data_IF_202049112037
#
_entry.id   IF_202049112037
#
_cell.length_a   1.000
_cell.length_b   1.000
_cell.length_c   1.000
_cell.angle_alpha   90.00
_cell.angle_beta   90.00
_cell.angle_gamma   90.00
#
_symmetry.space_group_name_H-M   'P 1'
#
loop_
_entity.id
_entity.type
_entity.pdbx_description
1 polymer ?
#
# COMPACT_ATOMS: atom_id res chain seq x y z
N UNK A 1 83.83 8.96 12.36
CA UNK A 1 82.97 8.00 12.86
C UNK A 1 82.10 8.76 13.16
N UNK A 2 80.75 8.19 12.06
CA UNK A 2 79.40 8.44 12.55
C UNK A 2 78.70 9.33 13.02
N UNK A 3 77.85 10.03 11.69
CA UNK A 3 77.07 11.05 11.90
C UNK A 3 75.62 10.32 11.73
N UNK A 4 75.12 10.04 12.55
CA UNK A 4 73.41 9.76 12.92
C UNK A 4 72.11 10.53 12.23
N UNK A 5 72.00 10.09 11.52
CA UNK A 5 70.54 10.50 10.74
C UNK A 5 69.62 10.04 11.12
N UNK A 6 68.71 10.76 11.39
CA UNK A 6 66.89 10.76 11.86
C UNK A 6 66.58 10.87 10.86
N UNK A 7 65.96 10.02 10.31
CA UNK A 7 64.89 10.02 9.30
C UNK A 7 63.75 9.77 10.01
N UNK A 8 62.95 11.20 10.03
CA UNK A 8 61.21 11.18 10.38
C UNK A 8 60.38 10.47 9.31
N UNK A 9 59.77 9.83 9.48
CA UNK A 9 59.11 9.11 8.09
C UNK A 9 57.33 9.66 8.45
N UNK A 10 57.03 10.72 7.94
CA UNK A 10 55.76 11.21 7.74
C UNK A 10 54.81 10.41 7.26
N UNK A 11 54.15 9.38 7.70
CA UNK A 11 52.96 8.52 7.00
C UNK A 11 51.65 8.92 6.76
N UNK A 12 51.56 9.84 5.61
CA UNK A 12 50.22 10.25 5.44
C UNK A 12 48.91 9.60 5.03
N UNK A 13 48.48 9.12 5.89
CA UNK A 13 46.90 8.56 6.03
C UNK A 13 46.10 9.19 5.39
N UNK A 14 45.49 8.97 4.38
CA UNK A 14 44.51 9.21 3.45
C UNK A 14 43.29 9.09 3.54
N UNK A 15 42.56 9.25 4.38
CA UNK A 15 41.31 8.63 5.11
C UNK A 15 40.56 9.23 3.84
N UNK A 16 40.19 8.04 3.32
CA UNK A 16 39.14 7.72 2.49
C UNK A 16 38.07 8.13 3.31
N UNK A 17 37.40 9.16 2.82
CA UNK A 17 35.31 9.67 3.23
C UNK A 17 35.18 8.43 2.73
N UNK A 18 33.92 7.89 3.27
CA UNK A 18 33.23 7.46 2.67
C UNK A 18 32.04 8.48 1.40
N UNK A 19 32.04 8.09 0.08
CA UNK A 19 31.13 9.01 -0.13
C UNK A 19 29.95 8.51 -0.60
N UNK A 20 28.73 9.17 0.60
CA UNK A 20 27.56 8.79 0.44
C UNK A 20 27.16 9.33 -0.69
N UNK A 21 26.65 8.53 -2.08
CA UNK A 21 25.83 8.76 -2.90
C UNK A 21 24.78 8.75 -2.26
N UNK A 22 23.57 10.03 -2.07
CA UNK A 22 22.61 9.77 -1.67
C UNK A 22 21.66 9.93 -2.59
N UNK A 23 21.67 8.25 -3.22
CA UNK A 23 20.52 8.06 -3.82
C UNK A 23 19.12 8.68 -3.40
N UNK A 24 18.52 9.54 -4.27
CA UNK A 24 17.36 9.98 -3.90
C UNK A 24 16.35 8.38 -3.75
N UNK A 25 16.62 7.55 -2.98
CA UNK A 25 15.30 6.81 -2.44
C UNK A 25 14.14 6.93 -2.96
N UNK A 26 13.48 6.77 -4.25
CA UNK A 26 12.17 6.91 -4.10
C UNK A 26 11.50 5.12 -3.59
N UNK A 27 10.51 5.88 -3.14
CA UNK A 27 9.50 3.96 -2.68
C UNK A 27 8.58 4.09 -3.81
N UNK A 28 9.26 2.96 -4.75
CA UNK A 28 8.51 2.54 -5.69
C UNK A 28 7.12 1.04 -5.30
N UNK A 29 5.75 1.14 -5.64
CA UNK A 29 5.14 0.30 -5.21
C UNK A 29 4.65 0.08 -6.81
N UNK A 30 4.85 -1.35 -7.58
CA UNK A 30 4.27 -1.38 -9.77
C UNK A 30 3.96 -2.27 -9.33
N UNK A 31 2.51 -2.84 -9.97
CA UNK A 31 1.75 -3.91 -9.95
C UNK A 31 2.12 -3.69 -11.92
N UNK A 32 3.04 -4.39 -12.34
CA UNK A 32 3.68 -4.72 -13.52
C UNK A 32 2.52 -5.11 -14.68
N UNK A 33 2.86 -4.72 -15.56
CA UNK A 33 2.13 -4.79 -17.46
C UNK A 33 1.84 -6.03 -17.19
N UNK A 34 0.24 -6.44 -16.98
CA UNK A 34 -0.32 -7.82 -17.58
C UNK A 34 -0.22 -8.33 -16.46
N UNK A 35 0.43 -8.41 -15.31
CA UNK A 35 -0.06 -8.44 -14.25
C UNK A 35 -1.93 -9.26 -13.89
N UNK A 36 -2.06 -9.72 -13.63
CA UNK A 36 -3.33 -10.82 -12.92
C UNK A 36 -4.15 -10.43 -14.44
N UNK A 37 -4.20 -10.46 -15.45
CA UNK A 37 -4.94 -10.33 -17.00
C UNK A 37 -5.78 -11.65 -17.16
N UNK A 38 -7.05 -11.48 -17.19
CA UNK A 38 -7.66 -12.98 -17.01
C UNK A 38 -7.98 -13.49 -15.94
N UNK A 39 -7.91 -12.85 -15.19
CA UNK A 39 -8.20 -13.64 -13.55
C UNK A 39 -9.53 -14.10 -13.53
N UNK A 40 -10.06 -15.10 -13.31
CA UNK A 40 -11.32 -15.37 -12.93
C UNK A 40 -11.40 -16.02 -11.29
N UNK A 41 -12.47 -15.40 -10.54
CA UNK A 41 -13.06 -15.74 -9.25
C UNK A 41 -12.40 -14.70 -8.24
N UNK A 42 -11.95 -14.98 -7.29
CA UNK A 42 -11.64 -13.54 -6.30
C UNK A 42 -9.62 -13.54 -7.00
N UNK A 43 -9.40 -11.86 -6.88
CA UNK A 43 -7.57 -11.52 -7.13
C UNK A 43 -7.49 -10.57 -5.54
N UNK A 44 -6.78 -10.43 -4.55
CA UNK A 44 -6.56 -9.87 -3.83
C UNK A 44 -5.26 -9.07 -3.50
N UNK A 45 -4.62 -8.04 -3.72
CA UNK A 45 -3.27 -7.76 -3.83
C UNK A 45 -3.32 -6.66 -2.79
N UNK A 46 -2.42 -6.99 -2.07
CA UNK A 46 -2.11 -5.63 -1.15
C UNK A 46 0.00 -5.50 -1.85
N UNK A 47 0.20 -4.69 -1.88
CA UNK A 47 1.56 -3.76 -2.35
C UNK A 47 1.98 -2.41 -1.77
N UNK A 48 3.16 -2.44 -1.04
CA UNK A 48 3.64 -1.34 -0.54
C UNK A 48 5.25 -1.16 -1.21
N UNK A 49 5.69 -0.54 -0.52
CA UNK A 49 6.38 0.26 -0.94
C UNK A 49 7.03 1.67 0.31
N UNK A 50 8.01 1.63 1.00
CA UNK A 50 8.25 2.51 1.84
C UNK A 50 8.24 1.73 3.63
N UNK A 51 8.09 2.83 4.59
CA UNK A 51 7.77 1.66 5.88
C UNK A 51 6.47 2.26 6.98
N UNK A 52 6.27 0.96 7.30
CA UNK A 52 5.08 0.77 8.54
C UNK A 52 3.59 1.34 7.27
N UNK A 53 3.10 0.54 6.19
CA UNK A 53 2.01 0.73 5.64
C UNK A 53 1.24 -0.26 6.27
N UNK A 54 0.03 -0.12 6.76
CA UNK A 54 -1.01 -1.05 6.96
C UNK A 54 -2.16 -1.48 6.18
N UNK A 55 -2.28 -2.55 5.29
CA UNK A 55 -2.96 -2.78 4.15
C UNK A 55 -3.86 -4.24 4.81
N UNK A 56 -5.41 -4.59 4.34
CA UNK A 56 -6.04 -5.15 4.60
C UNK A 56 -7.42 -5.73 3.19
N UNK A 57 -7.24 -7.12 2.73
CA UNK A 57 -8.34 -7.25 1.65
C UNK A 57 -9.42 -7.96 1.76
N UNK A 58 -10.41 -8.16 2.63
CA UNK A 58 -11.24 -8.95 3.22
C UNK A 58 -12.33 -9.14 2.36
N UNK A 59 -12.59 -10.77 2.64
CA UNK A 59 -13.92 -10.94 1.81
C UNK A 59 -14.60 -12.09 2.28
N UNK A 60 -15.78 -11.90 2.67
CA UNK A 60 -16.59 -13.11 2.79
C UNK A 60 -17.76 -13.61 2.16
N UNK A 61 -17.89 -14.66 1.45
CA UNK A 61 -18.98 -15.15 0.39
C UNK A 61 -19.42 -16.37 1.49
N UNK A 62 -20.75 -16.39 1.99
CA UNK A 62 -21.47 -17.23 1.82
C UNK A 62 -23.19 -17.29 1.39
N UNK A 63 -23.39 -18.69 1.22
CA UNK A 63 -24.37 -18.91 0.49
C UNK A 63 -25.71 -18.96 1.43
N UNK A 64 -25.33 -19.75 2.90
CA UNK A 64 -26.08 -19.83 3.93
C UNK A 64 -25.62 -19.23 4.79
N UNK A 65 -26.48 -19.68 6.24
CA UNK A 65 -25.54 -19.08 7.60
C UNK A 65 -25.02 -17.54 7.67
N UNK A 66 -24.06 -17.19 7.72
CA UNK A 66 -23.44 -16.09 8.13
C UNK A 66 -21.82 -15.73 7.40
N UNK A 67 -21.95 -14.37 7.00
CA UNK A 67 -20.40 -13.98 6.89
C UNK A 67 -20.14 -12.50 7.21
N UNK A 68 -18.96 -12.48 7.75
CA UNK A 68 -18.54 -11.59 8.59
C UNK A 68 -16.84 -11.45 8.32
N UNK A 69 -16.73 -10.17 8.45
CA UNK A 69 -15.02 -9.77 7.77
C UNK A 69 -15.07 -8.63 9.13
N UNK A 70 -13.84 -8.40 9.79
CA UNK A 70 -13.11 -7.65 10.69
C UNK A 70 -11.91 -7.38 10.29
N UNK A 71 -11.67 -6.44 10.30
CA UNK A 71 -9.98 -5.56 10.32
C UNK A 71 -9.63 -4.71 11.36
N UNK A 72 -8.02 -5.20 12.09
CA UNK A 72 -8.06 -3.82 13.16
C UNK A 72 -6.87 -3.86 11.90
N UNK A 73 -6.20 -2.47 11.55
CA UNK A 73 -4.73 -1.76 11.15
C UNK A 73 -4.16 -1.09 12.26
N UNK A 74 -3.03 -0.88 12.54
CA UNK A 74 -2.62 -0.47 13.27
C UNK A 74 -1.13 0.17 12.53
N UNK A 75 -0.73 1.13 12.68
CA UNK A 75 0.43 2.07 12.15
C UNK A 75 1.16 3.09 13.17
N UNK A 76 2.55 2.83 13.42
CA UNK A 76 3.35 3.74 14.53
C UNK A 76 3.63 4.77 14.18
N UNK A 77 4.18 5.49 15.12
CA UNK A 77 5.02 7.38 14.62
C UNK A 77 6.18 7.07 13.11
N UNK A 78 5.37 7.63 11.90
CA UNK A 78 5.79 7.57 10.85
C UNK A 78 7.26 9.21 10.51
N UNK A 79 7.81 8.94 9.61
CA UNK A 79 8.70 9.79 9.19
C UNK A 79 8.49 10.03 8.26
N UNK A 80 7.84 11.31 7.85
CA UNK A 80 7.77 11.61 5.93
C UNK A 80 8.34 11.04 5.13
N UNK A 81 7.96 10.11 4.22
CA UNK A 81 8.05 9.71 2.76
C UNK A 81 8.96 10.89 1.98
N UNK A 82 9.95 10.51 1.45
CA UNK A 82 10.54 11.34 0.38
C UNK A 82 10.26 11.25 -0.86
N UNK A 83 10.72 10.77 -1.93
CA UNK A 83 9.79 10.34 -3.42
C UNK A 83 9.24 9.05 -3.15
N UNK A 84 7.24 9.02 -3.21
CA UNK A 84 6.81 8.01 -3.42
C UNK A 84 6.09 7.71 -4.73
N UNK A 85 6.12 6.57 -5.49
CA UNK A 85 5.41 6.46 -6.51
C UNK A 85 4.54 4.98 -6.12
N UNK A 86 3.50 5.04 -6.66
CA UNK A 86 2.15 4.15 -6.53
C UNK A 86 1.86 3.66 -8.01
N UNK A 87 1.92 2.60 -8.90
CA UNK A 87 1.69 2.62 -9.99
C UNK A 87 0.81 1.34 -10.39
N UNK A 88 0.02 1.44 -11.28
CA UNK A 88 -0.74 -0.10 -12.05
C UNK A 88 -0.91 0.09 -13.38
N UNK A 89 0.35 -1.15 -13.87
CA UNK A 89 0.85 -1.14 -14.91
C UNK A 89 -0.21 -1.10 -15.87
N UNK A 90 0.22 -0.92 -17.46
CA UNK A 90 -0.90 -1.78 -18.47
C UNK A 90 -1.49 -3.02 -19.00
N UNK A 91 -3.23 -2.77 -18.13
CA UNK A 91 -3.57 -4.13 -18.58
C UNK A 91 -3.52 -5.41 -17.23
N UNK A 92 -3.03 -4.47 -16.32
CA UNK A 92 -2.84 -5.26 -15.09
C UNK A 92 -3.89 -5.94 -14.36
N UNK A 93 -5.01 -5.61 -14.95
CA UNK A 93 -5.98 -6.68 -13.95
C UNK A 93 -7.38 -6.88 -15.27
N UNK A 94 -6.67 -6.92 -16.70
CA UNK A 94 -7.75 -6.61 -18.28
C UNK A 94 -8.56 -7.91 -17.81
N UNK A 95 -9.68 -8.14 -18.85
CA UNK A 95 -10.41 -9.39 -18.59
C UNK A 95 -9.98 -10.08 -17.67
N UNK A 96 -10.31 -9.80 -16.27
CA UNK A 96 -10.18 -10.38 -14.77
C UNK A 96 -11.74 -10.41 -14.63
N UNK A 97 -12.21 -11.28 -13.60
CA UNK A 97 -13.49 -11.33 -13.45
C UNK A 97 -13.93 -12.04 -12.40
N UNK A 98 -15.02 -11.24 -11.63
CA UNK A 98 -15.40 -12.10 -9.98
C UNK A 98 -14.99 -10.72 -9.19
N UNK A 99 -14.03 -10.57 -7.84
CA UNK A 99 -13.92 -10.30 -7.05
C UNK A 99 -12.64 -9.86 -7.25
N UNK A 100 -12.25 -8.53 -7.65
CA UNK A 100 -10.58 -8.17 -7.47
C UNK A 100 -10.50 -7.30 -6.86
N UNK A 101 -9.68 -7.35 -5.72
CA UNK A 101 -9.15 -5.90 -4.43
C UNK A 101 -7.46 -5.75 -4.67
N UNK A 102 -7.38 -4.66 -4.53
CA UNK A 102 -5.79 -3.73 -4.57
C UNK A 102 -5.94 -2.64 -3.60
N UNK A 103 -4.95 -2.86 -2.60
CA UNK A 103 -3.95 -1.76 -2.24
C UNK A 103 -2.98 -1.89 -2.54
N UNK A 104 -2.74 -0.65 -3.03
CA UNK A 104 -1.32 -0.02 -3.89
C UNK A 104 -0.61 0.96 -2.87
N UNK A 105 0.38 0.98 -2.10
CA UNK A 105 0.51 2.27 -1.37
C UNK A 105 2.40 2.67 -1.56
N UNK A 106 2.77 3.70 -1.87
CA UNK A 106 4.21 4.27 -1.81
C UNK A 106 4.42 5.28 -0.60
N UNK A 107 5.54 4.88 0.06
CA UNK A 107 6.05 6.07 1.19
C UNK A 107 5.50 5.26 2.61
N UNK A 108 5.03 5.82 3.49
CA UNK A 108 4.68 5.72 4.95
C UNK A 108 4.08 6.11 5.91
N UNK A 109 3.18 5.01 6.48
CA UNK A 109 2.55 5.13 7.32
C UNK A 109 0.65 5.16 6.33
N UNK A 110 1.05 4.31 5.38
CA UNK A 110 -0.31 4.41 4.86
C UNK A 110 -1.48 3.03 5.46
N UNK A 111 -2.66 3.11 5.46
CA UNK A 111 -3.65 2.71 6.21
C UNK A 111 -4.40 2.04 5.04
N UNK A 112 -4.54 0.88 4.63
CA UNK A 112 -5.81 0.65 3.32
C UNK A 112 -6.37 -0.88 3.68
N UNK A 113 -7.83 -0.26 3.17
CA UNK A 113 -8.77 -1.44 3.45
C UNK A 113 -9.71 -1.35 2.35
N UNK A 114 -9.99 -2.97 2.02
CA UNK A 114 -11.09 -3.28 1.54
C UNK A 114 -11.66 -4.54 2.33
N UNK A 115 -12.83 -4.54 1.79
CA UNK A 115 -13.87 -5.55 2.68
C UNK A 115 -15.16 -5.31 1.67
N UNK A 116 -15.36 -7.11 1.23
CA UNK A 116 -16.59 -7.89 0.76
C UNK A 116 -17.27 -8.47 1.52
N UNK A 117 -18.96 -8.17 1.42
CA UNK A 117 -19.41 -9.15 1.90
C UNK A 117 -20.66 -10.13 0.77
N UNK A 118 -20.35 -10.98 0.36
CA UNK A 118 -21.61 -11.53 -0.89
C UNK A 118 -22.53 -12.59 -0.14
N UNK A 119 -23.56 -12.21 0.29
CA UNK A 119 -24.56 -13.06 0.90
C UNK A 119 -26.07 -12.97 1.06
N UNK A 120 -26.15 -13.70 -0.18
CA UNK A 120 -27.18 -13.85 -0.83
C UNK A 120 -28.76 -14.15 -0.47
N UNK A 121 -28.69 -15.19 1.03
CA UNK A 121 -29.30 -15.76 1.43
C UNK A 121 -28.88 -15.77 3.00
N UNK A 122 -27.61 -15.24 3.71
CA UNK A 122 -26.75 -15.12 4.74
C UNK A 122 -27.35 -13.77 5.57
N UNK A 123 -27.04 -14.01 7.07
CA UNK A 123 -27.32 -12.64 7.75
C UNK A 123 -25.23 -12.14 7.50
N UNK A 124 -25.77 -10.82 7.71
CA UNK A 124 -24.56 -9.80 7.55
C UNK A 124 -24.19 -9.50 8.49
N UNK A 125 -23.15 -9.38 8.59
CA UNK A 125 -22.20 -8.38 10.38
C UNK A 125 -20.97 -7.68 9.23
N UNK A 126 -20.65 -6.51 9.43
CA UNK A 126 -19.85 -5.83 9.15
C UNK A 126 -19.22 -4.83 10.18
N UNK A 127 -17.92 -5.02 10.46
CA UNK A 127 -17.05 -4.07 11.55
C UNK A 127 -16.18 -3.04 10.51
N UNK A 128 -16.87 -2.58 9.80
CA UNK A 128 -16.12 -1.36 8.94
C UNK A 128 -15.51 -0.89 10.10
N UNK A 129 -14.49 -0.64 9.81
CA UNK A 129 -13.59 0.82 10.01
C UNK A 129 -14.03 1.86 9.83
N UNK A 130 -14.44 2.83 10.79
CA UNK A 130 -14.94 4.26 9.84
C UNK A 130 -13.76 4.82 9.48
N UNK A 131 -13.46 5.41 8.43
CA UNK A 131 -12.26 6.35 8.27
C UNK A 131 -11.94 6.98 9.60
N UNK A 132 -12.57 7.86 10.30
CA UNK A 132 -11.78 8.33 11.43
C UNK A 132 -11.94 7.75 12.48
N UNK A 133 -11.62 6.37 12.54
CA UNK A 133 -10.90 5.05 13.65
C UNK A 133 -10.17 4.99 12.74
N UNK A 134 -9.72 4.35 11.34
CA UNK A 134 -8.41 4.54 10.46
C UNK A 134 -7.58 5.39 10.92
N UNK A 135 -7.85 6.95 10.72
CA UNK A 135 -7.62 8.35 11.03
C UNK A 135 -6.69 8.73 12.49
N UNK A 136 -7.62 7.97 13.32
CA UNK A 136 -7.19 8.12 14.76
C UNK A 136 -6.02 7.10 15.10
N UNK A 137 -6.06 6.02 14.01
CA UNK A 137 -4.73 5.21 14.44
C UNK A 137 -3.73 5.54 13.50
N UNK A 138 -3.75 6.57 13.07
CA UNK A 138 -2.76 7.08 12.12
C UNK A 138 -2.36 7.85 12.84
N UNK A 139 -3.50 8.70 13.75
CA UNK A 139 -2.88 10.62 14.12
C UNK A 139 -1.78 9.87 15.72
N UNK A 140 -2.07 8.71 16.30
CA UNK A 140 -1.30 7.97 17.46
C UNK A 140 0.34 8.38 16.86
N UNK A 141 0.61 8.29 16.04
CA UNK A 141 2.04 8.57 15.26
C UNK A 141 2.57 10.02 15.69
N UNK A 142 3.07 10.24 16.91
CA UNK A 142 3.61 11.69 17.02
C UNK A 142 3.69 12.46 15.98
N UNK A 143 3.38 13.37 15.46
CA UNK A 143 4.20 14.63 14.78
C UNK A 143 5.00 15.11 15.37
N UNK A 144 6.50 14.69 14.87
CA UNK A 144 7.42 16.05 15.23
C UNK A 144 6.99 17.63 14.51
N UNK A 145 7.05 18.07 15.45
CA UNK A 145 7.19 19.65 14.54
C UNK A 145 8.09 19.86 13.61
N UNK A 146 8.03 19.85 12.56
CA UNK A 146 8.95 20.56 11.42
C UNK A 146 7.64 20.53 10.05
N UNK A 147 7.83 21.64 9.63
CA UNK A 147 7.83 22.18 8.33
C UNK A 147 8.45 21.58 7.13
N UNK A 148 9.04 20.44 7.61
CA UNK A 148 9.81 20.08 6.31
C UNK A 148 8.81 18.99 5.01
N UNK A 149 8.87 19.99 3.99
CA UNK A 149 8.21 19.63 2.92
C UNK A 149 9.21 18.09 2.47
N UNK A 150 8.73 16.91 2.71
CA UNK A 150 9.64 16.22 2.48
C UNK A 150 10.07 16.38 0.85
N UNK A 151 11.03 16.21 0.32
CA UNK A 151 11.55 16.27 -1.05
C UNK A 151 10.83 14.76 -1.99
N UNK A 152 10.76 15.43 -3.54
CA UNK A 152 10.37 14.42 -4.10
C UNK A 152 8.88 14.53 -4.68
N UNK A 153 8.78 13.95 -5.94
CA UNK A 153 7.63 13.69 -6.55
C UNK A 153 6.33 12.25 -5.67
N UNK A 154 5.19 12.62 -5.12
CA UNK A 154 3.91 11.91 -5.17
C UNK A 154 3.19 11.64 -5.94
N UNK A 155 3.58 10.28 -6.45
CA UNK A 155 2.18 9.87 -7.89
C UNK A 155 1.91 8.61 -7.33
N UNK A 156 0.53 8.85 -7.59
CA UNK A 156 -0.52 7.86 -7.96
C UNK A 156 -0.75 7.50 -9.58
N UNK A 157 -0.57 6.15 -10.54
CA UNK A 157 -1.11 6.30 -11.44
C UNK A 157 -1.36 5.23 -12.01
N UNK A 158 -2.53 4.73 -12.18
CA UNK A 158 -3.66 3.92 -12.83
C UNK A 158 -3.17 4.05 -14.44
N UNK A 159 -2.74 3.17 -15.17
CA UNK A 159 -2.48 3.37 -16.86
C UNK A 159 -4.21 2.97 -17.43
N UNK A 160 -4.57 3.45 -18.15
CA UNK A 160 -5.87 3.26 -18.59
C UNK A 160 -6.78 2.11 -19.13
N UNK A 161 -5.96 1.42 -19.47
CA UNK A 161 -6.00 -0.29 -20.04
C UNK A 161 -5.74 -1.26 -18.49
N UNK A 162 -5.94 -0.58 -17.44
CA UNK A 162 -5.36 -1.49 -16.28
C UNK A 162 -6.32 -2.21 -15.78
N UNK A 163 -7.75 -2.09 -16.23
CA UNK A 163 -9.16 -2.88 -15.67
C UNK A 163 -9.77 -2.82 -16.85
N UNK A 164 -9.31 -3.15 -18.47
CA UNK A 164 -10.24 -2.94 -19.21
C UNK A 164 -10.89 -4.28 -19.46
N UNK A 165 -12.37 -4.52 -19.93
CA UNK A 165 -13.10 -5.28 -19.51
C UNK A 165 -13.28 -6.18 -18.57
N UNK A 166 -12.17 -5.72 -17.03
CA UNK A 166 -12.61 -5.92 -15.66
C UNK A 166 -14.24 -6.14 -15.46
N UNK A 167 -14.68 -7.52 -15.20
CA UNK A 167 -15.77 -7.77 -14.89
C UNK A 167 -16.55 -7.77 -13.17
N UNK A 168 -17.60 -7.59 -12.58
CA UNK A 168 -18.14 -8.30 -10.96
C UNK A 168 -17.72 -7.29 -10.38
N UNK A 169 -16.83 -7.59 -9.20
CA UNK A 169 -16.24 -5.85 -8.20
C UNK A 169 -15.18 -6.08 -7.96
N UNK A 170 -14.84 -4.50 -8.36
CA UNK A 170 -13.39 -3.93 -8.25
C UNK A 170 -13.71 -3.02 -7.14
N UNK A 171 -12.31 -3.75 -6.05
CA UNK A 171 -11.82 -2.28 -4.99
C UNK A 171 -10.62 -2.44 -5.36
N UNK A 172 -10.29 -0.92 -5.34
CA UNK A 172 -8.95 -0.16 -5.20
C UNK A 172 -8.68 1.32 -4.09
N UNK A 173 -7.61 0.79 -3.57
CA UNK A 173 -7.06 2.03 -2.60
C UNK A 173 -5.61 1.77 -3.02
N UNK A 174 -5.27 3.18 -4.03
CA UNK A 174 -3.77 3.01 -4.18
C UNK A 174 -3.24 4.74 -3.84
N UNK A 175 -2.38 4.55 -3.29
CA UNK A 175 -1.54 6.16 -2.54
C UNK A 175 -0.51 6.25 -2.63
N UNK A 176 0.12 7.34 -2.68
CA UNK A 176 1.91 7.90 -2.86
C UNK A 176 2.05 8.95 -1.56
N UNK A 177 3.03 8.77 -0.61
CA UNK A 177 3.27 9.74 0.28
C UNK A 177 3.28 9.15 1.51
N UNK A 178 2.47 9.64 2.69
CA UNK A 178 2.65 9.49 3.95
C UNK A 178 1.43 9.42 4.40
N UNK A 179 1.09 8.65 5.32
CA UNK A 179 -0.04 8.88 6.51
C UNK A 179 -1.58 8.95 5.98
N UNK A 180 -1.77 8.08 4.28
CA UNK A 180 -2.82 8.42 3.87
C UNK A 180 -3.96 7.11 4.59
N UNK A 181 -5.21 6.76 4.89
CA UNK A 181 -6.26 6.53 5.28
C UNK A 181 -7.02 6.07 4.64
N UNK A 182 -7.80 4.85 3.61
CA UNK A 182 -8.49 4.76 2.50
C UNK A 182 -9.48 3.28 3.16
N UNK A 183 -10.73 3.27 3.52
CA UNK A 183 -11.79 1.83 3.07
C UNK A 183 -12.26 1.90 2.20
N UNK A 184 -13.01 0.83 1.49
CA UNK A 184 -13.79 0.56 0.98
C UNK A 184 -14.58 -0.58 1.61
N UNK A 185 -15.86 -0.43 1.25
CA UNK A 185 -16.70 -1.73 2.01
C UNK A 185 -17.95 -2.00 1.14
N UNK A 186 -18.08 -3.22 0.41
CA UNK A 186 -18.85 -3.37 -0.41
C UNK A 186 -20.07 -4.76 0.32
N UNK A 187 -21.29 -4.69 -0.06
CA UNK A 187 -22.27 -5.59 0.56
C UNK A 187 -23.07 -6.05 -0.63
N UNK A 188 -23.39 -7.33 -0.69
CA UNK A 188 -24.65 -7.94 -1.30
C UNK A 188 -25.71 -8.70 -0.43
N UNK A 189 -26.60 -8.12 -0.44
CA UNK A 189 -27.94 -8.77 0.34
C UNK A 189 -29.07 -8.43 -0.61
N UNK A 190 -29.22 -9.70 -1.27
CA UNK A 190 -30.63 -9.53 -2.08
C UNK A 190 -31.97 -9.66 -1.62
N UNK A 191 -33.13 -9.36 -1.74
CA UNK A 191 -34.19 -9.14 -1.28
C UNK A 191 -34.60 -10.77 -0.93
N UNK A 192 -35.50 -11.01 0.16
CA UNK A 192 -35.87 -11.90 0.28
C UNK A 192 -36.77 -12.76 -0.77
N UNK A 193 -36.58 -13.35 -1.82
CA UNK A 193 -37.20 -13.68 -2.70
C UNK A 193 -37.16 -13.75 -3.78
N UNK A 194 -36.25 -13.18 -4.45
CA UNK A 194 -35.21 -13.01 -5.84
C UNK A 194 -34.27 -14.25 -6.02
N UNK A 195 -34.40 -15.45 -6.46
CA UNK A 195 -34.24 -16.78 -6.34
C UNK A 195 -33.81 -16.37 -7.95
N UNK A 196 -32.52 -16.87 -8.09
CA UNK A 196 -31.88 -16.58 -9.90
C UNK A 196 -31.71 -18.17 -10.74
#
# INVERSE_FOLDING_TARGET
>A
MTLTHAAVLASLMLASLPSHAQGTDTDSARIDTGALAGVAGRAAVNLAAGSGNAQSNQAAIADIGSATVQSRQHVGATVPAGSAVSQIGNGAFANGSGLLSANVASGNGNLQSNAAVLAPAASVRIEAISDGLLAAESAGGSRPGSAGHAAGPREAVIQPDAYRNATGLVQLNQTAGSGNVSSNVFVLRPPAGTFF
#
